data_IF_878971409797
#
_entry.id   IF_878971409797
#
_cell.length_a   1.000
_cell.length_b   1.000
_cell.length_c   1.000
_cell.angle_alpha   90.00
_cell.angle_beta   90.00
_cell.angle_gamma   90.00
#
_symmetry.space_group_name_H-M   'P 1'
#
loop_
_entity.id
_entity.type
_entity.pdbx_description
1 polymer ?
#
# COMPACT_ATOMS: atom_id res chain seq x y z
N UNK A 1 10.00 2.08 -1.87
CA UNK A 1 9.41 2.47 -1.01
C UNK A 1 9.65 1.27 -0.14
N UNK A 2 9.40 1.61 1.38
CA UNK A 2 9.95 0.81 2.56
C UNK A 2 8.95 -0.47 2.79
N UNK A 3 7.61 -0.41 2.21
CA UNK A 3 7.16 -1.31 2.22
C UNK A 3 6.31 -1.87 0.82
N UNK A 4 5.99 -3.07 0.37
CA UNK A 4 5.17 -4.13 -1.02
C UNK A 4 4.80 -4.94 -0.51
N UNK A 5 3.77 -5.13 -1.37
CA UNK A 5 3.31 -6.35 -1.45
C UNK A 5 3.21 -6.48 -2.95
N UNK A 6 3.84 -7.84 -2.95
CA UNK A 6 3.79 -8.28 -4.24
C UNK A 6 3.53 -9.36 -5.01
N UNK A 7 3.01 -9.53 -6.14
CA UNK A 7 2.65 -10.90 -6.53
C UNK A 7 3.63 -11.93 -7.34
N UNK A 8 4.52 -12.81 -6.36
CA UNK A 8 5.93 -13.53 -7.25
C UNK A 8 5.37 -14.98 -6.46
N UNK A 9 6.54 -15.52 -6.51
CA UNK A 9 7.37 -16.66 -6.09
C UNK A 9 8.56 -15.93 -5.01
N UNK A 10 8.53 -16.34 -3.77
CA UNK A 10 9.49 -15.76 -2.70
C UNK A 10 11.02 -16.04 -3.38
N UNK A 11 11.49 -17.32 -3.83
CA UNK A 11 12.30 -17.77 -4.20
C UNK A 11 13.39 -17.18 -5.79
N UNK A 12 12.40 -16.50 -5.91
CA UNK A 12 12.96 -15.43 -7.72
C UNK A 12 12.90 -13.94 -6.85
N UNK A 13 13.14 -13.53 -5.59
CA UNK A 13 13.06 -12.36 -5.22
C UNK A 13 14.55 -12.25 -4.80
N UNK A 14 14.97 -10.97 -4.94
CA UNK A 14 16.67 -10.51 -4.96
C UNK A 14 16.25 -9.43 -3.85
N UNK A 15 17.00 -10.15 -2.97
CA UNK A 15 16.84 -8.96 -1.49
C UNK A 15 17.84 -9.20 -0.19
N UNK A 16 18.73 -8.58 0.12
CA UNK A 16 19.30 -9.08 1.65
C UNK A 16 18.91 -10.71 2.23
N UNK A 17 17.72 -10.54 2.69
CA UNK A 17 17.13 -11.74 3.66
C UNK A 17 15.68 -12.20 2.89
N UNK A 18 15.58 -13.58 2.67
CA UNK A 18 14.48 -14.02 2.10
C UNK A 18 14.25 -14.86 3.69
N UNK A 19 12.86 -14.63 4.16
CA UNK A 19 12.02 -15.37 4.99
C UNK A 19 11.92 -16.72 4.56
N UNK A 20 11.82 -17.50 5.41
CA UNK A 20 11.45 -19.18 5.36
C UNK A 20 10.33 -19.42 6.51
N UNK A 21 9.30 -20.24 5.98
CA UNK A 21 7.97 -20.73 6.79
C UNK A 21 8.78 -22.43 7.35
N UNK A 22 9.85 -21.93 8.45
CA UNK A 22 10.67 -22.99 8.76
C UNK A 22 9.80 -24.32 9.43
N UNK A 23 9.66 -25.29 9.27
CA UNK A 23 9.54 -26.39 10.86
C UNK A 23 10.08 -25.93 11.80
N UNK A 24 9.14 -26.22 13.13
CA UNK A 24 10.30 -26.15 14.40
C UNK A 24 11.04 -27.27 14.43
N UNK A 25 11.19 -28.05 14.07
CA UNK A 25 12.01 -28.99 13.87
C UNK A 25 13.18 -28.84 12.89
N UNK A 26 14.25 -29.01 12.79
CA UNK A 26 15.38 -29.35 11.60
C UNK A 26 14.99 -30.56 10.48
N UNK A 27 13.90 -29.99 9.88
CA UNK A 27 13.64 -31.28 8.99
C UNK A 27 12.88 -30.45 7.53
N UNK A 28 12.71 -30.20 6.44
CA UNK A 28 12.00 -29.64 5.06
C UNK A 28 10.83 -30.28 5.61
N UNK A 29 9.75 -29.47 5.45
CA UNK A 29 8.66 -29.38 5.19
C UNK A 29 7.94 -29.13 3.99
N UNK A 30 6.81 -28.75 3.53
CA UNK A 30 5.88 -28.79 2.43
C UNK A 30 5.99 -27.25 2.15
N UNK A 31 5.83 -26.59 0.69
CA UNK A 31 5.50 -25.39 0.50
C UNK A 31 6.69 -24.44 0.30
N UNK A 32 6.15 -23.42 0.75
CA UNK A 32 7.64 -22.30 0.41
C UNK A 32 8.71 -22.92 1.24
N UNK A 33 8.36 -23.79 2.46
CA UNK A 33 9.94 -24.12 3.01
C UNK A 33 10.44 -25.48 2.33
N UNK A 34 10.25 -25.74 1.67
CA UNK A 34 10.51 -27.00 0.35
C UNK A 34 11.55 -26.16 -0.84
N UNK A 35 10.13 -25.13 -1.17
CA UNK A 35 10.55 -24.35 -2.41
C UNK A 35 12.17 -24.09 -1.89
N UNK A 36 12.42 -23.13 -0.86
CA UNK A 36 13.71 -22.31 -0.57
C UNK A 36 14.52 -23.55 -0.29
N UNK A 37 14.36 -24.76 -0.04
CA UNK A 37 15.47 -25.61 0.36
C UNK A 37 15.91 -26.10 -0.90
N UNK A 38 15.00 -26.23 -2.14
CA UNK A 38 15.09 -26.97 -3.25
C UNK A 38 15.97 -25.70 -3.90
N UNK A 39 15.80 -24.64 -3.99
CA UNK A 39 16.78 -23.17 -4.26
C UNK A 39 17.62 -23.24 -3.73
N UNK A 40 18.27 -23.26 -2.61
CA UNK A 40 19.60 -23.06 -2.02
C UNK A 40 20.08 -24.22 -1.94
N UNK A 41 19.87 -25.30 -2.23
CA UNK A 41 20.35 -26.84 -2.30
C UNK A 41 20.90 -27.35 -0.71
N UNK A 42 21.46 -28.75 -0.73
CA UNK A 42 21.86 -28.95 0.60
C UNK A 42 22.50 -28.42 1.79
N UNK A 43 23.28 -27.52 1.71
CA UNK A 43 23.57 -26.47 2.50
C UNK A 43 22.76 -26.12 3.40
N UNK A 44 21.84 -25.78 2.94
CA UNK A 44 21.26 -25.08 3.37
C UNK A 44 20.44 -26.03 5.00
N UNK A 45 20.07 -27.29 4.32
CA UNK A 45 19.66 -27.63 5.40
C UNK A 45 20.62 -28.41 6.40
N UNK A 46 22.02 -28.46 6.09
CA UNK A 46 22.98 -28.94 7.02
C UNK A 46 23.14 -27.25 8.42
N UNK A 47 23.24 -26.33 7.43
CA UNK A 47 23.39 -25.48 8.46
C UNK A 47 22.10 -25.15 9.07
N UNK A 48 20.56 -25.14 8.60
CA UNK A 48 19.75 -25.72 9.16
C UNK A 48 19.33 -26.34 11.07
N UNK A 49 20.63 -27.87 10.73
CA UNK A 49 20.47 -28.76 11.65
C UNK A 49 21.62 -27.90 12.70
N UNK A 50 22.47 -27.21 12.02
CA UNK A 50 23.34 -26.48 13.28
C UNK A 50 22.34 -25.93 14.52
N UNK A 51 21.55 -25.19 13.94
CA UNK A 51 21.04 -24.06 14.51
C UNK A 51 19.90 -24.69 15.26
N UNK A 52 19.41 -26.42 15.43
CA UNK A 52 18.53 -27.41 15.56
C UNK A 52 17.10 -27.01 16.09
N UNK A 53 16.45 -26.74 16.82
CA UNK A 53 15.02 -27.02 16.78
C UNK A 53 14.85 -24.85 16.92
N UNK A 54 13.67 -24.69 16.33
CA UNK A 54 13.22 -23.43 16.53
C UNK A 54 11.89 -23.30 17.00
N UNK A 55 11.56 -22.43 18.03
CA UNK A 55 10.59 -22.70 18.54
C UNK A 55 9.24 -21.26 17.56
N UNK A 56 7.99 -22.49 18.07
CA UNK A 56 7.25 -21.25 17.66
C UNK A 56 6.85 -20.10 18.02
N UNK A 57 6.97 -18.67 16.66
CA UNK A 57 7.28 -17.63 17.31
C UNK A 57 9.15 -16.97 16.94
N UNK A 58 9.61 -17.89 17.20
CA UNK A 58 10.65 -17.69 17.05
C UNK A 58 11.44 -17.90 15.59
N UNK A 59 12.60 -17.02 15.26
CA UNK A 59 13.46 -17.40 14.41
C UNK A 59 15.07 -17.50 14.11
N UNK A 60 15.79 -17.50 13.43
CA UNK A 60 16.85 -17.97 13.30
C UNK A 60 17.87 -17.64 11.85
N UNK A 61 18.52 -17.66 11.57
CA UNK A 61 19.25 -16.94 10.28
C UNK A 61 20.37 -18.30 9.76
N UNK A 62 20.56 -18.20 8.55
CA UNK A 62 21.41 -19.16 8.12
C UNK A 62 22.04 -17.93 6.55
N UNK A 63 23.22 -18.59 6.25
CA UNK A 63 23.58 -17.89 4.75
C UNK A 63 22.25 -19.06 4.11
N UNK A 64 22.41 -17.56 2.50
CA UNK A 64 21.22 -18.11 2.20
C UNK A 64 21.84 -19.39 0.72
N UNK A 65 23.17 -19.26 0.52
CA UNK A 65 24.03 -20.16 -0.20
C UNK A 65 23.48 -19.98 -1.61
N UNK A 66 22.99 -20.78 -2.20
CA UNK A 66 22.94 -21.00 -3.65
C UNK A 66 21.57 -19.71 -4.39
N UNK A 67 20.73 -18.87 -3.50
CA UNK A 67 19.90 -17.40 -3.49
C UNK A 67 21.00 -16.70 -4.07
N UNK A 68 19.96 -15.78 -4.61
CA UNK A 68 20.23 -14.58 -5.19
C UNK A 68 19.93 -13.43 -3.61
N UNK A 69 20.15 -14.10 -2.65
CA UNK A 69 20.32 -13.38 -0.97
C UNK A 69 21.79 -13.68 -0.21
N UNK A 70 21.76 -12.64 0.76
CA UNK A 70 23.29 -13.13 1.27
C UNK A 70 22.23 -14.22 2.75
N UNK A 71 21.24 -14.14 3.16
CA UNK A 71 20.70 -14.86 4.16
C UNK A 71 19.07 -15.55 4.42
N UNK A 72 18.73 -16.51 4.82
CA UNK A 72 17.66 -16.96 4.88
C UNK A 72 17.65 -16.72 6.30
N UNK A 73 16.27 -16.15 6.73
CA UNK A 73 15.81 -15.70 8.27
C UNK A 73 14.27 -17.41 7.79
N UNK A 74 15.06 -18.27 8.94
CA UNK A 74 14.12 -19.41 8.78
C UNK A 74 13.29 -19.11 10.27
N UNK A 75 11.37 -19.21 10.18
CA UNK A 75 10.29 -18.96 11.79
C UNK A 75 9.60 -19.83 11.65
N UNK A 76 9.40 -20.28 12.44
CA UNK A 76 8.72 -20.72 12.73
C UNK A 76 6.85 -20.64 12.97
N UNK A 77 6.36 -20.82 12.32
CA UNK A 77 4.50 -20.17 12.37
C UNK A 77 3.77 -21.12 13.22
N UNK A 78 2.82 -20.66 13.80
CA UNK A 78 2.08 -21.53 14.64
C UNK A 78 0.76 -22.11 13.80
N UNK A 79 0.39 -23.01 14.06
CA UNK A 79 -0.83 -24.18 13.74
C UNK A 79 -1.99 -23.60 13.96
N UNK A 80 -2.58 -22.82 13.13
CA UNK A 80 -3.92 -22.48 13.22
C UNK A 80 -4.75 -22.99 14.45
N UNK A 81 -5.76 -23.30 15.13
CA UNK A 81 -6.34 -24.14 15.81
C UNK A 81 -8.45 -23.18 15.98
N UNK A 82 -8.11 -22.41 16.63
CA UNK A 82 -9.50 -21.79 16.89
C UNK A 82 -8.97 -19.54 17.15
N UNK A 83 -7.99 -19.30 17.30
CA UNK A 83 -7.36 -17.98 17.70
C UNK A 83 -7.72 -17.98 19.14
N UNK A 84 -7.62 -18.80 19.80
CA UNK A 84 -7.95 -18.53 21.54
C UNK A 84 -6.62 -19.17 22.01
N UNK A 85 -5.57 -19.51 21.44
CA UNK A 85 -4.34 -20.25 21.90
C UNK A 85 -2.63 -19.42 22.09
N UNK A 86 -3.25 -17.93 21.55
CA UNK A 86 -2.58 -16.97 20.99
C UNK A 86 -1.46 -17.39 20.09
N UNK A 87 -2.11 -17.50 18.72
CA UNK A 87 -1.87 -17.83 17.63
C UNK A 87 -1.78 -16.67 16.53
N UNK A 88 -2.56 -15.41 17.00
CA UNK A 88 -1.78 -14.29 16.66
C UNK A 88 -0.78 -13.40 16.50
N UNK A 89 -0.80 -13.93 18.27
CA UNK A 89 0.97 -13.15 19.38
C UNK A 89 2.12 -14.03 18.63
N UNK A 90 1.93 -15.41 18.46
CA UNK A 90 2.71 -16.16 17.91
C UNK A 90 3.21 -15.84 16.40
N UNK A 91 2.54 -15.68 15.57
CA UNK A 91 2.36 -15.23 13.91
C UNK A 91 2.98 -13.81 14.15
N UNK A 92 2.66 -13.00 14.99
CA UNK A 92 2.97 -11.61 15.11
C UNK A 92 4.65 -11.35 15.72
N UNK A 93 5.09 -12.43 16.51
CA UNK A 93 6.47 -12.78 17.05
C UNK A 93 7.23 -13.40 15.80
N UNK A 94 7.02 -13.86 14.70
CA UNK A 94 7.63 -14.11 13.51
C UNK A 94 7.78 -13.47 13.02
N UNK A 95 7.42 -12.03 12.38
CA UNK A 95 7.52 -10.88 11.61
C UNK A 95 8.78 -9.76 12.72
N UNK A 96 8.43 -10.03 13.69
CA UNK A 96 9.18 -9.00 14.62
C UNK A 96 10.62 -9.91 15.03
N UNK A 97 10.53 -10.73 15.11
CA UNK A 97 11.72 -11.46 15.36
C UNK A 97 12.77 -11.52 14.12
N UNK A 98 12.09 -11.98 12.85
CA UNK A 98 12.62 -11.94 11.74
C UNK A 98 13.10 -10.57 10.76
N UNK A 99 12.17 -9.41 11.16
CA UNK A 99 12.84 -8.30 11.00
C UNK A 99 13.84 -7.69 11.77
N UNK A 100 14.05 -7.86 13.19
CA UNK A 100 15.10 -7.95 14.08
C UNK A 100 16.20 -8.75 14.04
N UNK A 101 16.47 -9.26 13.60
CA UNK A 101 17.44 -10.37 12.70
C UNK A 101 18.26 -9.57 11.97
N UNK A 102 17.42 -9.78 10.41
CA UNK A 102 17.65 -8.30 9.35
C UNK A 102 18.44 -7.58 10.01
N UNK A 103 17.67 -6.98 10.92
CA UNK A 103 18.30 -5.48 11.14
C UNK A 103 19.32 -5.23 11.63
N UNK A 104 19.75 -6.57 12.77
CA UNK A 104 20.93 -7.21 13.28
C UNK A 104 22.52 -7.22 12.36
N UNK A 105 21.70 -7.84 11.01
CA UNK A 105 22.82 -8.13 10.21
C UNK A 105 22.58 -6.89 8.72
N UNK A 106 21.95 -5.53 9.37
CA UNK A 106 21.99 -5.10 8.38
C UNK A 106 21.92 -4.79 7.35
N UNK A 107 20.58 -5.97 6.92
CA UNK A 107 20.01 -5.43 5.72
C UNK A 107 19.21 -4.88 4.77
N UNK A 108 19.44 -4.20 3.98
CA UNK A 108 18.51 -3.19 3.33
C UNK A 108 17.26 -3.70 2.74
N UNK A 109 17.67 -4.96 2.51
CA UNK A 109 15.93 -5.59 1.95
C UNK A 109 15.95 -6.81 2.55
N UNK A 110 14.17 -6.83 2.57
CA UNK A 110 14.15 -8.66 3.19
C UNK A 110 12.30 -8.53 2.69
N UNK A 111 12.08 -10.15 2.29
CA UNK A 111 11.35 -10.42 1.58
C UNK A 111 10.34 -11.60 2.92
N UNK A 112 9.32 -11.78 2.84
CA UNK A 112 8.47 -12.50 3.65
C UNK A 112 7.17 -13.35 2.69
N UNK A 113 7.04 -14.48 3.03
CA UNK A 113 5.63 -14.71 2.17
C UNK A 113 4.77 -14.68 3.61
N UNK A 114 3.46 -15.20 3.06
CA UNK A 114 3.10 -15.14 3.96
C UNK A 114 2.04 -16.37 4.96
N UNK A 115 2.89 -16.16 6.27
CA UNK A 115 3.39 -17.56 7.26
C UNK A 115 2.23 -17.74 7.73
N UNK A 116 2.49 -19.03 7.54
CA UNK A 116 1.21 -20.20 8.15
C UNK A 116 -0.07 -20.20 7.57
N UNK A 117 -0.18 -19.73 6.14
CA UNK A 117 -1.43 -19.60 5.70
C UNK A 117 -1.40 -21.16 4.77
N UNK A 118 -0.49 -21.77 4.81
CA UNK A 118 -0.20 -23.13 3.67
C UNK A 118 -1.47 -24.02 4.67
N UNK A 119 -0.13 -25.45 5.01
CA UNK A 119 -0.82 -25.98 5.66
C UNK A 119 -1.28 -26.17 6.81
N UNK A 120 -0.68 -24.90 7.60
CA UNK A 120 -0.66 -24.41 8.96
C UNK A 120 -2.09 -24.06 8.77
N UNK A 121 -2.88 -23.78 7.81
CA UNK A 121 -4.51 -23.11 8.12
C UNK A 121 -4.91 -22.07 8.79
N UNK A 122 -3.53 -20.59 9.07
CA UNK A 122 -3.82 -19.40 9.63
C UNK A 122 -5.09 -18.91 8.48
N UNK A 123 -6.08 -18.31 8.74
CA UNK A 123 -6.79 -17.52 8.08
C UNK A 123 -5.97 -16.56 7.36
N UNK A 124 -6.14 -16.64 5.76
CA UNK A 124 -5.48 -15.33 5.42
C UNK A 124 -5.09 -14.07 5.16
N UNK A 125 -6.99 -13.17 5.53
CA UNK A 125 -6.87 -12.21 5.87
C UNK A 125 -6.41 -11.56 7.00
N UNK A 126 -6.82 -12.61 7.96
CA UNK A 126 -5.84 -12.28 9.74
C UNK A 126 -4.31 -11.97 9.88
N UNK A 127 -3.94 -13.33 8.68
CA UNK A 127 -2.26 -13.21 8.70
C UNK A 127 -1.96 -11.83 7.88
N UNK A 128 -2.39 -11.52 6.81
CA UNK A 128 -2.46 -10.19 6.19
C UNK A 128 -2.50 -9.42 7.13
N UNK A 129 -3.38 -8.69 7.67
CA UNK A 129 -3.38 -7.78 8.57
C UNK A 129 -2.13 -8.03 9.65
N UNK A 130 -2.01 -8.80 10.30
CA UNK A 130 -1.14 -8.94 11.26
C UNK A 130 0.85 -9.05 10.87
N UNK A 131 0.66 -9.08 9.51
CA UNK A 131 1.75 -8.86 8.84
C UNK A 131 2.19 -7.52 8.42
N UNK A 132 0.72 -7.04 8.31
CA UNK A 132 1.05 -5.23 7.92
C UNK A 132 1.23 -4.75 8.96
N UNK A 133 0.50 -5.21 9.81
CA UNK A 133 0.43 -4.24 11.40
C UNK A 133 2.18 -4.38 11.76
N UNK A 134 2.44 -5.68 11.59
CA UNK A 134 4.48 -5.68 12.59
C UNK A 134 5.40 -4.97 11.67
N UNK A 135 5.05 -5.00 10.21
CA UNK A 135 5.86 -4.95 9.39
C UNK A 135 5.79 -2.99 9.75
N UNK A 136 4.72 -2.53 8.82
CA UNK A 136 4.66 -1.24 9.70
C UNK A 136 4.77 -0.40 11.11
N UNK A 137 5.06 -1.35 11.53
CA UNK A 137 5.42 -0.73 12.89
C UNK A 137 6.69 -0.29 12.75
N UNK A 138 7.30 -1.87 12.83
CA UNK A 138 8.81 -1.54 12.11
C UNK A 138 9.28 -0.84 11.60
N UNK A 139 9.04 -0.27 10.65
CA UNK A 139 9.34 0.79 9.57
C UNK A 139 8.97 2.32 10.06
N UNK A 140 8.38 2.44 11.14
CA UNK A 140 7.73 3.57 11.38
C UNK A 140 9.26 4.39 12.57
N UNK A 141 10.22 3.07 12.71
CA UNK A 141 11.31 3.61 13.57
C UNK A 141 12.39 3.11 12.95
N UNK A 142 12.53 2.32 11.80
CA UNK A 142 14.06 1.51 10.89
C UNK A 142 13.56 2.11 9.87
N UNK A 143 14.33 1.91 8.67
CA UNK A 143 15.04 2.23 7.49
C UNK A 143 15.24 0.80 6.64
N UNK A 144 13.95 0.38 6.11
CA UNK A 144 14.28 -0.80 5.33
C UNK A 144 13.01 -1.49 4.49
N UNK A 145 13.77 -2.15 2.84
CA UNK A 145 12.88 -2.16 2.13
C UNK A 145 12.46 -3.54 2.42
N UNK A 146 10.98 -3.59 2.43
CA UNK A 146 10.07 -5.13 3.11
C UNK A 146 9.04 -5.52 1.82
N UNK A 147 9.31 -6.41 1.51
CA UNK A 147 8.76 -7.45 0.39
C UNK A 147 7.57 -8.36 1.49
N UNK A 148 6.04 -8.31 1.41
CA UNK A 148 5.35 -9.34 1.34
C UNK A 148 5.08 -9.92 0.30
N UNK A 149 5.11 -11.54 0.09
CA UNK A 149 5.29 -11.79 -1.30
C UNK A 149 4.20 -12.79 -1.62
N UNK A 150 3.23 -12.63 -2.26
CA UNK A 150 1.64 -14.00 -2.29
C UNK A 150 1.85 -14.58 -3.42
N UNK A 151 1.83 -15.69 -3.40
CA UNK A 151 1.84 -16.35 -4.61
C UNK A 151 0.33 -16.23 -5.21
N UNK A 152 -0.76 -16.87 -4.52
CA UNK A 152 -2.09 -17.06 -5.21
C UNK A 152 -2.61 -15.47 -5.10
N UNK A 153 -3.81 -15.28 -5.93
CA UNK A 153 -4.84 -14.52 -5.91
C UNK A 153 -5.98 -14.14 -4.75
N UNK A 154 -6.46 -15.48 -4.61
CA UNK A 154 -6.93 -16.21 -2.95
C UNK A 154 -6.06 -16.00 -2.16
N UNK A 155 -5.44 -15.50 -2.03
CA UNK A 155 -4.66 -15.28 -0.69
C UNK A 155 -5.13 -13.76 -0.10
N UNK A 156 -5.78 -13.09 -0.94
CA UNK A 156 -6.46 -11.46 -0.26
C UNK A 156 -7.97 -11.81 -0.29
N UNK A 157 -8.49 -12.45 0.60
CA UNK A 157 -9.80 -12.35 1.18
C UNK A 157 -10.15 -10.78 2.40
N UNK A 158 -10.40 -10.35 2.04
CA UNK A 158 -10.72 -8.74 2.57
C UNK A 158 -11.58 -9.47 3.77
N UNK A 159 -11.48 -8.63 5.00
CA UNK A 159 -12.71 -9.19 5.60
C UNK A 159 -14.05 -9.03 4.83
N UNK A 160 -14.79 -10.44 5.13
CA UNK A 160 -16.34 -9.99 4.02
C UNK A 160 -17.17 -8.61 4.32
N UNK A 161 -17.34 -8.28 5.21
CA UNK A 161 -17.89 -6.80 5.61
C UNK A 161 -17.42 -5.62 4.80
N UNK A 162 -16.05 -5.70 4.66
CA UNK A 162 -15.38 -4.82 4.33
C UNK A 162 -15.92 -4.86 2.79
N UNK A 163 -15.35 -6.01 2.03
CA UNK A 163 -15.71 -6.26 0.76
C UNK A 163 -17.03 -5.96 0.32
N UNK A 164 -18.12 -6.32 0.93
CA UNK A 164 -19.47 -6.16 0.81
C UNK A 164 -19.60 -4.35 0.77
N UNK A 165 -19.10 -3.79 1.81
CA UNK A 165 -19.31 -2.10 1.96
C UNK A 165 -18.36 -1.49 0.51
N UNK A 166 -17.13 -1.89 0.24
CA UNK A 166 -16.61 -1.44 -0.79
C UNK A 166 -16.81 -1.53 -2.50
N UNK A 167 -17.40 -2.99 -2.28
CA UNK A 167 -18.47 -3.45 -3.82
C UNK A 167 -19.74 -2.69 -3.61
N UNK A 168 -20.79 -2.20 -2.74
CA UNK A 168 -21.87 -1.48 -2.75
C UNK A 168 -21.53 -0.44 -3.15
N UNK A 169 -20.49 0.30 -2.47
CA UNK A 169 -20.27 1.72 -2.85
C UNK A 169 -19.82 2.07 -4.23
N UNK A 170 -19.17 1.15 -4.57
CA UNK A 170 -18.39 0.90 -6.09
C UNK A 170 -19.94 0.77 -6.86
N UNK A 171 -20.64 -0.22 -6.80
CA UNK A 171 -21.73 -0.35 -7.69
C UNK A 171 -22.62 0.59 -7.92
N UNK A 172 -23.07 1.45 -6.90
CA UNK A 172 -24.16 2.86 -6.15
C UNK A 172 -23.70 3.96 -6.81
N UNK A 173 -22.30 3.84 -7.34
CA UNK A 173 -21.60 5.21 -7.86
C UNK A 173 -21.30 5.13 -9.31
N UNK A 174 -21.21 3.75 -9.25
CA UNK A 174 -20.80 3.49 -10.95
C UNK A 174 -22.28 3.35 -11.66
N UNK A 175 -23.30 3.18 -10.95
CA UNK A 175 -25.30 2.88 -11.86
C UNK A 175 -25.07 4.05 -11.68
N UNK A 176 -25.23 5.23 -10.53
CA UNK A 176 -25.58 6.46 -10.40
C UNK A 176 -25.31 7.20 -12.01
N UNK A 177 -23.74 7.53 -12.15
CA UNK A 177 -22.97 8.03 -13.17
C UNK A 177 -23.46 7.56 -14.55
N UNK A 178 -23.97 6.23 -15.04
CA UNK A 178 -24.34 5.66 -16.30
C UNK A 178 -26.08 5.67 -16.06
N UNK A 179 -26.80 6.17 -15.05
CA UNK A 179 -28.01 6.08 -15.10
C UNK A 179 -28.37 8.30 -15.35
N UNK A 180 -27.59 8.95 -14.70
CA UNK A 180 -27.36 10.73 -15.51
C UNK A 180 -26.81 10.38 -16.46
N UNK A 181 -25.91 9.59 -17.04
CA UNK A 181 -24.98 9.65 -18.46
C UNK A 181 -26.28 8.79 -19.56
N UNK A 182 -27.48 7.77 -19.46
CA UNK A 182 -28.37 7.75 -20.09
C UNK A 182 -29.06 8.55 -20.40
N UNK A 183 -29.87 8.96 -19.16
CA UNK A 183 -31.35 9.93 -18.86
C UNK A 183 -31.38 11.05 -19.13
N UNK A 184 -29.60 12.07 -18.44
CA UNK A 184 -29.51 13.05 -18.19
C UNK A 184 -29.32 13.87 -19.33
N UNK A 185 -29.14 13.69 -20.25
CA UNK A 185 -27.79 14.34 -21.55
C UNK A 185 -29.35 14.38 -22.42
N UNK A 186 -30.20 13.90 -22.76
CA UNK A 186 -31.21 13.80 -23.93
C UNK A 186 -32.22 15.16 -23.78
N UNK A 187 -32.67 15.30 -23.00
CA UNK A 187 -33.56 16.33 -22.53
C UNK A 187 -33.43 17.74 -22.39
N UNK A 188 -31.98 17.90 -21.37
CA UNK A 188 -31.72 19.09 -21.49
C UNK A 188 -30.78 19.88 -21.98
N UNK A 189 -29.54 18.87 -22.93
CA UNK A 189 -29.09 20.08 -24.25
C UNK A 189 -29.96 20.66 -25.16
N UNK A 190 -31.23 19.97 -25.14
CA UNK A 190 -31.96 20.89 -26.48
C UNK A 190 -32.55 21.91 -25.64
N UNK A 191 -33.27 22.24 -24.44
CA UNK A 191 -33.57 23.45 -24.14
C UNK A 191 -32.67 24.35 -23.66
N UNK A 192 -31.29 24.10 -23.15
CA UNK A 192 -30.10 24.85 -23.23
C UNK A 192 -29.53 25.58 -23.80
N UNK A 193 -29.11 25.10 -25.37
CA UNK A 193 -29.09 24.83 -26.68
C UNK A 193 -30.12 26.31 -27.61
N UNK A 194 -31.44 25.99 -27.17
CA UNK A 194 -32.41 26.73 -27.72
C UNK A 194 -32.36 27.47 -27.11
N UNK A 195 -32.20 28.31 -25.44
CA UNK A 195 -32.01 29.18 -24.78
C UNK A 195 -30.96 30.20 -24.62
N UNK A 196 -30.17 29.55 -24.84
CA UNK A 196 -28.55 30.20 -25.37
C UNK A 196 -28.13 30.65 -26.65
N UNK A 197 -29.04 30.49 -27.85
CA UNK A 197 -29.26 31.03 -29.17
C UNK A 197 -29.85 32.24 -28.91
N UNK A 198 -31.15 32.38 -27.62
CA UNK A 198 -31.83 33.21 -27.90
C UNK A 198 -31.29 34.90 -26.62
N UNK A 199 -30.11 34.35 -26.08
CA UNK A 199 -29.83 35.03 -25.54
C UNK A 199 -28.26 35.96 -26.00
N UNK A 200 -27.78 35.08 -27.34
CA UNK A 200 -26.38 35.87 -27.51
C UNK A 200 -26.42 37.02 -28.34
N UNK A 201 -27.82 37.44 -28.30
CA UNK A 201 -28.17 39.01 -29.87
C UNK A 201 -27.74 40.01 -28.27
N UNK A 202 -27.64 40.02 -27.51
CA UNK A 202 -27.40 41.26 -26.82
C UNK A 202 -26.25 41.93 -25.82
N UNK A 203 -25.55 40.67 -25.52
CA UNK A 203 -24.08 40.97 -24.70
C UNK A 203 -23.07 42.08 -25.17
N UNK A 204 -23.02 43.01 -25.58
CA UNK A 204 -21.42 43.56 -25.80
C UNK A 204 -20.48 43.18 -24.77
N UNK A 205 -19.39 41.82 -25.90
CA UNK A 205 -18.55 41.81 -25.08
C UNK A 205 -17.50 43.06 -24.74
N UNK A 206 -17.61 43.50 -23.93
CA UNK A 206 -16.60 44.32 -22.90
C UNK A 206 -15.74 43.73 -21.58
N UNK A 207 -15.62 42.09 -21.77
CA UNK A 207 -14.39 41.48 -21.96
C UNK A 207 -13.30 41.76 -21.68
N UNK A 208 -12.80 42.83 -20.85
CA UNK A 208 -11.08 43.25 -20.84
C UNK A 208 -10.92 41.23 -20.62
N UNK A 209 -10.27 40.70 -21.54
CA UNK A 209 -9.49 39.16 -21.50
C UNK A 209 -8.49 39.84 -20.41
N UNK A 210 -8.82 38.94 -19.11
CA UNK A 210 -7.57 38.69 -18.09
C UNK A 210 -6.02 39.04 -18.74
N UNK A 211 -5.10 39.69 -18.49
CA UNK A 211 -3.79 39.79 -19.22
C UNK A 211 -3.32 38.38 -18.42
N UNK A 212 -2.81 37.89 -19.59
CA UNK A 212 -2.41 36.25 -19.56
C UNK A 212 -1.11 36.77 -18.17
N UNK A 213 -0.61 37.81 -18.40
CA UNK A 213 0.72 37.86 -17.51
C UNK A 213 0.37 38.39 -16.26
N UNK A 214 -0.84 38.79 -16.09
CA UNK A 214 -1.51 39.00 -14.49
C UNK A 214 -1.49 37.87 -14.15
N UNK A 215 -2.26 36.60 -14.78
CA UNK A 215 -2.69 35.44 -14.15
C UNK A 215 -1.46 34.39 -14.18
N UNK A 216 -0.33 34.33 -14.82
CA UNK A 216 0.66 33.83 -14.61
C UNK A 216 1.88 34.24 -13.62
N UNK A 217 1.44 35.80 -13.32
CA UNK A 217 2.21 36.22 -11.83
C UNK A 217 1.51 35.67 -10.82
N UNK A 218 0.16 35.34 -10.87
CA UNK A 218 -0.72 35.02 -9.78
C UNK A 218 -1.26 33.62 -9.61
N UNK A 219 0.06 32.43 -9.87
CA UNK A 219 -0.22 31.17 -9.95
C UNK A 219 -0.27 30.73 -7.90
N UNK A 220 -1.28 29.82 -8.27
CA UNK A 220 -1.30 30.03 -6.79
C UNK A 220 0.11 28.48 -6.08
N UNK A 221 0.32 28.17 -5.10
CA UNK A 221 1.32 27.72 -4.48
C UNK A 221 1.29 26.25 -4.90
N UNK A 222 2.15 25.60 -5.16
CA UNK A 222 2.17 24.30 -5.88
C UNK A 222 2.13 22.86 -4.68
N UNK A 223 1.99 22.02 -5.21
CA UNK A 223 1.90 20.75 -4.49
C UNK A 223 2.82 20.96 -3.42
N UNK A 224 4.12 20.99 -3.62
CA UNK A 224 5.29 20.78 -2.86
C UNK A 224 4.88 21.45 -1.32
N UNK A 225 4.55 22.85 -1.35
CA UNK A 225 4.23 23.94 -0.78
C UNK A 225 3.42 23.95 0.13
N UNK A 226 2.32 23.52 -0.66
CA UNK A 226 0.97 23.04 0.05
C UNK A 226 1.41 21.84 1.13
N UNK A 227 1.62 20.59 0.50
CA UNK A 227 2.34 19.95 1.34
C UNK A 227 2.69 19.95 2.43
N UNK A 228 3.93 20.69 2.24
CA UNK A 228 4.74 21.07 3.51
C UNK A 228 4.03 22.34 5.09
N UNK A 229 3.14 23.05 4.40
CA UNK A 229 1.92 23.62 4.56
C UNK A 229 1.21 22.92 5.63
N UNK A 230 0.87 22.01 4.86
CA UNK A 230 -0.19 20.95 5.61
C UNK A 230 0.64 20.11 6.76
N UNK A 231 1.62 19.29 6.48
CA UNK A 231 2.58 19.19 7.67
C UNK A 231 2.98 19.88 8.64
N UNK A 232 3.05 20.88 8.56
CA UNK A 232 3.81 21.80 9.63
C UNK A 232 2.26 22.21 9.98
N UNK A 233 1.05 22.03 9.91
CA UNK A 233 -0.40 22.22 10.47
C UNK A 233 -0.53 21.02 11.50
N UNK A 234 0.05 19.62 10.98
CA UNK A 234 -0.18 18.82 12.10
C UNK A 234 0.91 18.93 12.90
N UNK A 235 1.76 19.66 13.53
CA UNK A 235 2.56 19.92 14.48
C UNK A 235 3.37 18.45 14.46
N UNK A 236 3.23 17.37 13.89
CA UNK A 236 3.90 16.02 13.41
C UNK A 236 5.71 16.39 12.54
N UNK A 237 6.18 15.58 13.08
CA UNK A 237 8.14 15.71 12.57
C UNK A 237 7.60 15.23 10.94
N UNK A 238 8.24 15.60 10.09
CA UNK A 238 8.00 14.90 8.30
C UNK A 238 8.33 13.45 8.16
N UNK A 239 9.29 12.99 9.16
CA UNK A 239 9.51 11.84 9.14
C UNK A 239 8.19 11.09 10.00
N UNK A 240 7.29 10.92 10.41
CA UNK A 240 6.20 10.43 10.61
C UNK A 240 5.14 10.91 9.79
N UNK A 241 5.24 11.43 8.94
CA UNK A 241 4.26 11.90 7.49
C UNK A 241 4.93 10.71 6.43
N UNK A 242 5.74 11.02 6.21
CA UNK A 242 6.04 10.35 4.90
C UNK A 242 6.20 9.11 5.31
N UNK A 243 6.66 8.32 6.30
CA UNK A 243 6.31 7.08 6.50
C UNK A 243 4.90 6.21 6.66
N UNK A 244 4.23 7.18 7.34
CA UNK A 244 2.56 7.12 7.13
C UNK A 244 2.35 6.79 5.79
N UNK A 245 2.83 7.80 4.78
CA UNK A 245 2.49 7.58 3.77
C UNK A 245 3.28 6.25 2.81
N UNK A 246 4.08 5.94 3.31
CA UNK A 246 4.67 4.95 2.74
C UNK A 246 5.90 5.21 1.98
N UNK A 247 6.11 6.33 2.30
CA UNK A 247 7.18 7.06 0.35
C UNK A 247 8.53 7.11 1.67
N UNK A 248 9.54 6.73 1.00
CA UNK A 248 11.05 6.95 1.21
C UNK A 248 11.17 8.15 1.60
N UNK A 249 12.81 8.28 2.21
CA UNK A 249 13.08 9.38 2.62
C UNK A 249 13.97 10.22 1.40
N UNK A 250 14.53 9.25 0.55
CA UNK A 250 15.08 9.94 -0.77
C UNK A 250 13.65 10.45 -1.12
N UNK A 251 12.66 10.39 -1.55
CA UNK A 251 11.94 10.72 -2.41
C UNK A 251 10.69 12.24 -1.76
N UNK A 252 11.01 12.25 -0.12
CA UNK A 252 9.96 12.65 0.44
C UNK A 252 10.93 14.29 0.39
N UNK A 253 12.64 13.95 0.66
CA UNK A 253 13.46 15.14 0.46
C UNK A 253 13.62 15.34 -1.13
N UNK A 254 13.23 14.79 -2.15
CA UNK A 254 13.16 15.53 -3.40
C UNK A 254 11.88 16.33 -3.11
N UNK A 255 10.79 16.13 -2.76
CA UNK A 255 9.41 16.82 -2.96
C UNK A 255 9.46 18.45 -2.41
N UNK A 256 10.85 18.03 -0.80
CA UNK A 256 10.77 19.28 0.11
C UNK A 256 12.14 20.34 -0.68
N UNK A 257 12.55 19.81 -1.58
CA UNK A 257 13.75 20.38 -1.97
C UNK A 257 13.24 21.05 -3.35
N UNK A 258 12.15 21.10 -4.14
CA UNK A 258 11.86 21.36 -5.13
C UNK A 258 10.24 21.65 -5.14
N UNK A 259 10.20 22.94 -5.10
CA UNK A 259 8.85 23.82 -5.12
C UNK A 259 7.92 23.14 -6.32
N UNK A 260 9.05 22.92 -7.93
CA UNK A 260 8.22 22.82 -8.72
C UNK A 260 7.55 21.16 -8.92
N UNK A 261 8.02 20.47 -7.76
CA UNK A 261 8.01 18.93 -7.76
C UNK A 261 6.74 18.57 -8.31
N UNK A 262 5.99 17.79 -9.55
CA UNK A 262 4.76 16.90 -9.72
C UNK A 262 4.82 15.77 -9.66
N UNK A 263 3.74 15.43 -8.11
CA UNK A 263 4.61 14.01 -7.94
C UNK A 263 3.30 13.05 -8.48
N UNK A 264 3.45 11.60 -8.83
CA UNK A 264 2.82 10.69 -9.73
C UNK A 264 1.09 11.09 -8.59
N UNK A 265 0.10 10.43 -9.36
CA UNK A 265 -1.07 10.15 -8.68
C UNK A 265 -1.15 9.51 -7.03
N UNK A 266 -0.47 8.10 -7.11
CA UNK A 266 -0.60 7.42 -5.95
C UNK A 266 0.23 7.92 -5.10
N UNK A 267 1.35 8.96 -5.28
CA UNK A 267 2.14 9.64 -4.25
C UNK A 267 1.34 11.16 -3.17
N UNK A 268 0.30 11.84 -4.42
CA UNK A 268 -0.53 12.72 -3.58
C UNK A 268 -1.40 11.95 -3.22
N UNK A 269 -1.72 10.89 -3.80
CA UNK A 269 -2.99 10.18 -2.27
C UNK A 269 -2.52 9.62 -1.10
N UNK A 270 -1.18 9.13 -1.39
CA UNK A 270 -0.36 8.33 -0.21
C UNK A 270 -0.48 9.63 1.14
N UNK A 271 -0.15 10.97 0.59
CA UNK A 271 -0.24 11.96 1.74
C UNK A 271 -1.52 12.50 2.17
N UNK A 272 -2.14 12.89 1.21
CA UNK A 272 -3.89 12.81 1.31
C UNK A 272 -4.19 11.62 2.49
N UNK A 273 -4.32 10.21 2.49
CA UNK A 273 -4.42 9.62 3.34
C UNK A 273 -3.43 9.86 4.68
N UNK A 274 -2.17 9.80 4.27
CA UNK A 274 -0.86 10.17 5.64
C UNK A 274 -1.45 11.36 7.13
N UNK A 275 -2.08 12.52 5.99
CA UNK A 275 -2.12 13.58 6.62
C UNK A 275 -4.16 13.71 7.09
N UNK A 276 -4.71 12.32 6.68
CA UNK A 276 -6.29 12.45 7.01
C UNK A 276 -6.90 13.43 6.91
N UNK A 277 -6.53 14.05 5.38
CA UNK A 277 -7.62 15.19 4.45
C UNK A 277 -8.98 14.58 4.73
N UNK A 278 -9.73 15.55 4.70
CA UNK A 278 -11.12 15.53 4.07
C UNK A 278 -11.31 15.51 2.19
N UNK A 279 -12.63 15.18 2.39
CA UNK A 279 -12.15 15.01 0.24
C UNK A 279 -12.19 16.34 -0.22
N UNK A 280 -12.88 18.09 0.53
CA UNK A 280 -12.23 18.58 0.20
C UNK A 280 -10.80 19.34 -0.28
N UNK A 281 -10.26 18.83 1.26
CA UNK A 281 -8.70 19.28 0.94
C UNK A 281 -7.89 17.89 0.38
N UNK A 282 -7.92 17.01 0.42
CA UNK A 282 -7.95 16.33 -0.83
C UNK A 282 -7.62 16.64 -2.57
N UNK A 283 -9.13 16.76 -2.85
CA UNK A 283 -9.23 17.64 -3.96
C UNK A 283 -8.24 18.68 -4.32
N UNK A 284 -7.86 19.83 -3.51
CA UNK A 284 -7.64 21.12 -3.40
C UNK A 284 -5.50 20.76 -3.47
N UNK A 285 -5.16 18.84 -2.75
CA UNK A 285 -3.90 19.20 -2.59
C UNK A 285 -3.85 18.49 -4.30
N UNK A 286 -4.54 17.56 -4.50
CA UNK A 286 -4.52 16.99 -5.86
C UNK A 286 -4.54 17.64 -7.23
N UNK A 287 -5.19 18.54 -6.93
CA UNK A 287 -5.70 19.74 -7.98
C UNK A 287 -4.53 20.77 -8.08
N UNK A 288 -3.31 20.88 -7.37
CA UNK A 288 -2.29 21.62 -7.23
C UNK A 288 -1.56 20.49 -7.77
N UNK A 289 -1.14 19.26 -7.92
CA UNK A 289 -0.51 18.62 -8.81
C UNK A 289 -1.08 18.79 -10.02
N UNK A 290 -2.19 19.00 -10.65
CA UNK A 290 -2.84 18.90 -11.71
C UNK A 290 -3.66 17.37 -12.02
N UNK A 291 -3.94 16.64 -11.02
CA UNK A 291 -4.64 15.42 -10.52
C UNK A 291 -5.82 15.74 -10.13
N UNK A 292 -7.03 14.98 -10.31
CA UNK A 292 -7.92 15.10 -9.43
C UNK A 292 -8.65 13.50 -9.42
N UNK A 293 -9.32 13.08 -8.53
CA UNK A 293 -10.30 11.73 -8.52
C UNK A 293 -11.32 11.85 -9.70
N UNK A 294 -11.39 10.72 -10.31
CA UNK A 294 -12.78 10.38 -11.01
C UNK A 294 -13.65 9.16 -10.86
N UNK A 295 -15.20 9.36 -10.91
CA UNK A 295 -15.89 8.65 -10.58
C UNK A 295 -15.81 7.59 -11.66
N UNK A 296 -15.11 7.72 -12.72
CA UNK A 296 -15.62 6.60 -14.40
C UNK A 296 -14.44 5.93 -13.66
N UNK A 297 -13.58 5.78 -12.82
CA UNK A 297 -11.90 5.19 -12.39
C UNK A 297 -12.48 4.41 -10.86
N UNK A 298 -12.19 2.85 -11.24
CA UNK A 298 -12.11 1.96 -9.97
C UNK A 298 -11.60 2.26 -9.22
N UNK A 299 -10.13 2.54 -9.07
CA UNK A 299 -9.15 3.14 -8.02
C UNK A 299 -9.60 4.32 -7.69
N UNK A 300 -10.09 5.26 -7.78
CA UNK A 300 -10.16 6.54 -7.56
C UNK A 300 -11.77 6.24 -7.05
N UNK A 301 -12.46 5.66 -7.15
CA UNK A 301 -13.60 5.58 -6.63
C UNK A 301 -13.60 4.79 -5.01
N UNK A 302 -12.37 3.56 -5.16
CA UNK A 302 -12.11 3.05 -3.94
C UNK A 302 -11.51 4.15 -3.04
N UNK A 303 -10.46 4.90 -3.65
CA UNK A 303 -9.73 6.14 -2.73
C UNK A 303 -10.66 7.00 -2.17
N UNK A 304 -11.93 7.47 -2.91
CA UNK A 304 -12.57 8.19 -2.47
C UNK A 304 -13.70 7.54 -1.14
N UNK A 305 -14.34 6.07 -1.37
CA UNK A 305 -14.60 5.73 -0.63
C UNK A 305 -13.74 5.84 1.16
N UNK A 306 -12.26 5.71 0.90
CA UNK A 306 -11.76 5.39 2.32
C UNK A 306 -11.43 6.77 2.50
N UNK A 307 -11.74 7.66 2.07
CA UNK A 307 -11.70 8.97 2.73
C UNK A 307 -12.82 9.36 2.96
N UNK A 308 -14.06 9.89 2.99
CA UNK A 308 -15.62 9.91 2.92
C UNK A 308 -16.05 9.14 4.10
N UNK A 309 -15.10 7.63 4.15
CA UNK A 309 -15.33 7.32 5.65
C UNK A 309 -14.22 7.21 6.54
N UNK A 310 -13.64 7.92 6.52
CA UNK A 310 -12.30 8.72 7.36
C UNK A 310 -11.45 7.21 7.94
N UNK A 311 -10.70 6.53 6.58
CA UNK A 311 -10.33 5.30 6.85
C UNK A 311 -8.76 6.13 6.07
N UNK A 312 -8.12 6.08 6.93
CA UNK A 312 -6.93 6.73 6.66
C UNK A 312 -5.93 5.27 6.64
N UNK A 313 -6.04 3.95 6.63
CA UNK A 313 -5.21 3.13 6.79
C UNK A 313 -4.51 3.23 5.30
N UNK A 314 -3.33 3.39 4.62
CA UNK A 314 -2.56 2.84 3.33
C UNK A 314 -2.67 1.80 3.27
N UNK A 315 -2.39 0.58 3.87
CA UNK A 315 -1.94 -0.52 4.25
C UNK A 315 -3.74 -1.23 3.85
N UNK A 316 -4.43 -0.93 4.74
CA UNK A 316 -5.94 -1.40 4.32
C UNK A 316 -6.24 -0.84 2.80
N UNK A 317 -6.06 -0.19 2.36
CA UNK A 317 -6.84 0.70 1.43
C UNK A 317 -5.79 -0.17 -0.06
N UNK A 318 -4.58 -0.57 0.45
CA UNK A 318 -3.77 -1.06 -0.81
C UNK A 318 -4.31 -2.81 -0.89
N UNK A 319 -4.58 -3.01 0.23
CA UNK A 319 -5.17 -4.60 0.48
C UNK A 319 -6.63 -4.76 -0.44
N UNK A 320 -7.45 -3.49 0.06
CA UNK A 320 -8.83 -3.47 -0.99
C UNK A 320 -8.03 -2.84 -2.50
N UNK A 321 -7.12 -2.20 -2.86
CA UNK A 321 -6.80 -2.28 -4.61
C UNK A 321 -6.69 -3.31 -4.73
N UNK A 322 -6.03 -4.13 -4.35
CA UNK A 322 -5.08 -5.70 -4.63
C UNK A 322 -6.03 -6.27 -5.01
N UNK A 323 -7.37 -6.71 -4.43
CA UNK A 323 -8.39 -7.57 -4.52
C UNK A 323 -9.15 -7.17 -5.69
N UNK A 324 -9.43 -5.60 -6.04
CA UNK A 324 -10.28 -5.13 -7.13
C UNK A 324 -9.17 -5.26 -7.71
N UNK A 325 -7.76 -5.78 -8.71
CA UNK A 325 -7.05 -5.50 -9.46
C UNK A 325 -6.40 -4.37 -9.67
N UNK A 326 -6.63 -3.47 -9.20
CA UNK A 326 -6.48 -1.85 -8.90
C UNK A 326 -4.51 -2.01 -8.61
N UNK A 327 -4.21 -0.52 -9.32
CA UNK A 327 -2.44 -0.20 -8.99
C UNK A 327 -2.74 0.01 -7.45
N UNK A 328 -1.33 -0.39 -6.57
CA UNK A 328 -1.21 0.15 -5.30
C UNK A 328 -0.78 1.49 -5.05
N UNK A 329 -1.01 1.93 -4.06
CA UNK A 329 -0.89 3.29 -3.73
C UNK A 329 0.52 3.04 -3.17
N UNK A 330 1.60 3.88 -3.66
CA UNK A 330 3.33 4.16 -2.85
C UNK A 330 3.46 2.77 -2.78
N UNK A 331 3.76 1.75 -3.88
CA UNK A 331 4.47 0.55 -3.90
C UNK A 331 5.14 0.23 -5.54
#
# INVERSE_FOLDING_TARGET
MPFEIVRNDIVNMKVDAIVNTANPRPIIGAGTDKAVHDKAGARLLLARKEIGNIAVGEAAITPAFDFDANYVIHTAGPIWKDGRSGEEELLASCFRNSLGIAKKKDCESIAFPLISTGSYGFPKPLALQIAVREISSFLMENEMQVYLVVFEKQSFELSEKLFKSVSSYIDENYVSDKTNFEYGTSKLRRRDYEEMILHESSYEITSKMPNLDGMLNNLDRGFSETLLDLIDRTGKKDSEIYKKANVDRKLFSKIRNNADYRPSKTTAIAFAIALELSMDETDDLLARAGIALSQSNKFDVIVRYFIENKKYDIFELNSVLFEFDQPLICM
#
